data_IF_001941371102
#
_entry.id   IF_001941371102
#
_cell.length_a   1.000
_cell.length_b   1.000
_cell.length_c   1.000
_cell.angle_alpha   90.00
_cell.angle_beta   90.00
_cell.angle_gamma   90.00
#
_symmetry.space_group_name_H-M   'P 1'
#
loop_
_entity.id
_entity.type
_entity.pdbx_description
1 polymer ?
#
# COMPACT_ATOMS: atom_id res chain seq x y z
N UNK A 1 6.65 -18.77 29.57
CA UNK A 1 6.51 -17.79 28.84
C UNK A 1 8.52 -16.96 28.00
N UNK A 2 9.17 -17.70 28.72
CA UNK A 2 10.76 -17.51 28.47
C UNK A 2 11.17 -18.12 26.86
N UNK A 3 10.91 -19.05 27.02
CA UNK A 3 11.08 -20.72 25.86
C UNK A 3 10.26 -19.73 24.45
N UNK A 4 9.66 -19.14 24.82
CA UNK A 4 9.00 -19.44 22.88
C UNK A 4 10.28 -17.80 22.11
N UNK A 5 9.78 -16.83 23.46
CA UNK A 5 10.40 -15.17 23.19
C UNK A 5 11.94 -15.71 23.11
N UNK A 6 12.78 -17.09 23.51
CA UNK A 6 13.81 -17.31 23.08
C UNK A 6 14.31 -18.28 21.77
N UNK A 7 13.00 -18.83 21.45
CA UNK A 7 13.37 -19.50 20.76
C UNK A 7 12.91 -18.19 19.03
N UNK A 8 11.91 -17.12 19.34
CA UNK A 8 11.66 -16.49 18.35
C UNK A 8 13.15 -15.53 17.81
N UNK A 9 13.24 -15.09 19.01
CA UNK A 9 15.03 -14.67 19.06
C UNK A 9 16.15 -15.21 18.53
N UNK A 10 16.20 -16.21 18.57
CA UNK A 10 17.21 -17.30 18.03
C UNK A 10 16.54 -17.60 16.21
N UNK A 11 15.78 -17.56 15.81
CA UNK A 11 14.79 -17.19 14.38
C UNK A 11 14.95 -16.40 13.91
N UNK A 12 14.97 -15.13 14.88
CA UNK A 12 15.02 -13.82 14.56
C UNK A 12 16.92 -13.45 14.04
N UNK A 13 17.96 -13.91 14.55
CA UNK A 13 19.17 -14.15 14.75
C UNK A 13 19.09 -15.30 13.21
N UNK A 14 18.63 -15.91 13.69
CA UNK A 14 18.81 -17.00 12.08
C UNK A 14 18.91 -16.49 10.80
N UNK A 15 17.69 -15.86 10.81
CA UNK A 15 16.81 -15.11 9.42
C UNK A 15 17.83 -13.56 9.48
N UNK A 16 18.33 -13.41 10.08
CA UNK A 16 19.02 -11.59 9.90
C UNK A 16 20.40 -12.82 9.30
N UNK A 17 20.87 -13.60 9.79
CA UNK A 17 22.11 -14.14 9.08
C UNK A 17 21.73 -14.78 8.10
N UNK A 18 20.66 -15.15 7.55
CA UNK A 18 20.21 -15.96 5.95
C UNK A 18 19.70 -15.05 5.22
N UNK A 19 20.34 -13.96 4.87
CA UNK A 19 20.30 -12.79 3.49
C UNK A 19 18.17 -12.53 3.86
N UNK A 20 18.13 -12.40 5.50
CA UNK A 20 17.01 -11.23 5.61
C UNK A 20 17.50 -9.75 6.07
N UNK A 21 17.06 -8.55 5.39
CA UNK A 21 16.95 -7.12 6.79
C UNK A 21 15.58 -7.26 7.11
N UNK A 22 15.70 -7.16 8.55
CA UNK A 22 14.16 -6.80 8.87
C UNK A 22 14.25 -4.88 8.78
N UNK A 23 13.61 -4.58 7.83
CA UNK A 23 13.44 -2.85 7.50
C UNK A 23 11.94 -2.55 8.77
N UNK A 24 12.82 -2.34 9.58
CA UNK A 24 12.25 -1.50 10.95
C UNK A 24 13.10 -0.79 11.63
N UNK A 25 13.54 0.13 11.80
CA UNK A 25 14.51 1.06 12.43
C UNK A 25 13.92 1.47 13.79
N UNK A 26 12.67 0.88 14.10
CA UNK A 26 12.35 1.71 15.76
C UNK A 26 12.15 0.71 16.77
N UNK A 27 12.12 1.08 18.27
CA UNK A 27 11.55 -0.02 19.06
C UNK A 27 10.08 0.50 19.43
N UNK A 28 9.57 0.83 18.60
CA UNK A 28 7.74 0.95 19.36
C UNK A 28 7.18 -0.22 18.89
N UNK A 29 6.26 -0.62 19.90
CA UNK A 29 5.52 -1.85 20.05
C UNK A 29 4.56 -1.64 19.37
N UNK A 30 3.78 -2.97 18.51
CA UNK A 30 3.14 -3.37 17.38
C UNK A 30 1.96 -3.46 18.46
N UNK A 31 1.49 -4.17 19.68
CA UNK A 31 0.47 -4.81 20.44
C UNK A 31 0.07 -3.88 21.41
N UNK A 32 -1.03 -4.12 21.86
CA UNK A 32 -1.45 -3.30 23.50
C UNK A 32 -2.31 -4.14 24.01
N UNK A 33 -1.81 -4.80 25.16
CA UNK A 33 -2.84 -5.69 26.05
C UNK A 33 -3.23 -4.97 27.72
N UNK A 34 -3.69 -5.32 28.32
CA UNK A 34 -4.43 -4.62 29.36
C UNK A 34 -2.87 -4.03 30.11
N UNK A 35 -1.66 -5.08 30.05
CA UNK A 35 -0.91 -4.93 31.28
C UNK A 35 0.38 -4.65 30.58
N UNK A 36 0.59 -4.22 29.14
CA UNK A 36 1.92 -3.64 28.60
C UNK A 36 1.67 -3.74 27.02
N UNK A 37 2.88 -3.48 26.56
CA UNK A 37 2.92 -3.62 25.11
C UNK A 37 4.24 -4.36 24.84
N UNK A 38 3.84 -5.16 23.36
CA UNK A 38 5.21 -5.92 22.66
C UNK A 38 5.17 -5.83 21.95
N UNK A 39 6.47 -5.65 21.00
CA UNK A 39 6.53 -5.89 19.41
C UNK A 39 6.20 -7.29 18.62
N UNK A 40 5.37 -7.18 18.12
CA UNK A 40 4.63 -8.66 17.27
C UNK A 40 4.62 -8.53 16.33
N UNK A 41 4.54 -7.68 15.71
CA UNK A 41 4.90 -7.32 13.93
C UNK A 41 5.60 -6.83 13.27
N UNK A 42 6.37 -7.21 12.33
CA UNK A 42 7.81 -6.77 11.36
C UNK A 42 7.32 -7.29 10.05
N UNK A 43 7.67 -6.42 9.47
CA UNK A 43 8.09 -6.04 7.45
C UNK A 43 9.55 -6.63 7.73
N UNK A 44 9.48 -7.83 6.45
CA UNK A 44 10.89 -8.54 6.38
C UNK A 44 11.03 -7.66 5.31
N UNK A 45 12.20 -7.71 4.40
CA UNK A 45 12.49 -7.77 2.91
C UNK A 45 14.36 -8.72 2.58
N UNK A 46 14.11 -9.29 1.42
CA UNK A 46 15.55 -9.83 1.46
C UNK A 46 16.77 -8.26 0.91
N UNK A 47 17.71 -9.05 1.48
CA UNK A 47 18.87 -8.13 1.68
C UNK A 47 19.39 -7.29 -0.51
N UNK A 48 18.82 -8.46 -1.20
CA UNK A 48 18.89 -7.56 -2.76
C UNK A 48 17.34 -6.81 -2.57
N UNK A 49 16.97 -6.44 -1.73
CA UNK A 49 15.28 -5.71 -2.29
C UNK A 49 15.91 -4.37 -3.02
N UNK A 50 15.32 -4.06 -4.21
CA UNK A 50 15.94 -2.60 -5.29
C UNK A 50 15.74 -2.18 -4.52
N UNK A 51 14.73 -1.61 -3.74
CA UNK A 51 13.77 -0.22 -3.12
C UNK A 51 14.80 0.21 -1.40
N UNK A 52 15.19 1.36 -1.42
CA UNK A 52 15.55 1.46 -0.26
C UNK A 52 14.42 2.48 0.34
N UNK A 53 14.36 1.81 2.08
CA UNK A 53 13.70 2.40 2.70
C UNK A 53 13.46 4.06 3.00
N UNK A 54 12.46 4.07 2.94
CA UNK A 54 12.31 6.13 2.96
C UNK A 54 12.22 6.57 4.32
N UNK A 55 10.68 5.57 5.32
CA UNK A 55 10.68 5.46 6.15
C UNK A 55 9.65 4.30 7.18
N UNK A 56 9.95 4.24 7.90
CA UNK A 56 8.75 3.42 8.58
C UNK A 56 8.29 3.86 9.67
N UNK A 57 7.58 3.61 10.23
CA UNK A 57 6.26 4.63 11.89
C UNK A 57 5.28 3.24 12.08
N UNK A 58 4.92 3.16 13.56
CA UNK A 58 4.15 2.92 14.51
C UNK A 58 2.64 3.42 14.19
N UNK A 59 1.76 3.74 13.57
CA UNK A 59 0.83 4.26 14.06
C UNK A 59 -0.81 3.73 14.90
N UNK A 60 -1.52 4.05 15.74
CA UNK A 60 -2.82 3.90 15.98
C UNK A 60 -3.41 3.86 14.86
N UNK A 61 -4.68 2.75 14.85
CA UNK A 61 -5.26 2.57 13.67
C UNK A 61 -6.96 3.41 14.06
N UNK A 62 -7.25 4.37 13.07
CA UNK A 62 -8.50 4.60 13.54
C UNK A 62 -9.85 4.27 13.97
N UNK A 63 -10.28 4.90 14.93
CA UNK A 63 -11.31 4.26 15.99
C UNK A 63 -12.31 4.07 14.60
N UNK A 64 -13.08 2.98 14.82
CA UNK A 64 -14.53 2.26 14.11
C UNK A 64 -15.53 2.10 15.74
N UNK A 65 -16.39 3.45 15.04
CA UNK A 65 -17.92 3.79 15.87
C UNK A 65 -17.40 4.08 17.17
N UNK A 66 -16.33 4.96 17.35
CA UNK A 66 -15.40 5.46 18.63
C UNK A 66 -14.69 4.37 19.58
N UNK A 67 -14.65 2.88 18.61
CA UNK A 67 -14.13 2.15 19.64
C UNK A 67 -12.75 1.85 18.85
N UNK A 68 -11.66 1.57 19.74
CA UNK A 68 -10.89 0.69 19.24
C UNK A 68 -10.88 -0.60 18.79
N UNK A 69 -10.99 -0.82 17.48
CA UNK A 69 -11.22 -2.25 16.71
C UNK A 69 -10.61 -2.70 16.88
N UNK A 70 -8.91 -2.82 17.10
CA UNK A 70 -8.21 -3.77 17.14
C UNK A 70 -7.04 -3.50 18.43
N UNK A 71 -5.86 -4.32 19.13
CA UNK A 71 -5.41 -4.18 19.62
C UNK A 71 -3.87 -4.09 19.36
N UNK A 72 -3.93 -4.02 18.33
CA UNK A 72 -2.64 -3.77 17.04
C UNK A 72 -2.40 -2.15 16.65
N UNK A 73 -1.13 -1.75 16.80
CA UNK A 73 -1.24 -0.74 15.81
C UNK A 73 -0.36 -1.16 14.14
N UNK A 74 -0.70 -0.24 13.10
CA UNK A 74 -0.17 -0.66 11.93
C UNK A 74 1.07 0.01 11.72
N UNK A 75 1.73 -1.16 11.11
CA UNK A 75 2.90 -0.77 10.90
C UNK A 75 3.18 -0.33 9.67
N UNK A 76 3.35 1.11 9.09
CA UNK A 76 3.74 1.46 8.06
C UNK A 76 5.13 1.31 7.26
N UNK A 77 5.62 0.82 6.15
CA UNK A 77 6.93 1.63 5.95
C UNK A 77 6.69 1.99 4.20
N UNK A 78 7.96 3.05 3.96
CA UNK A 78 7.37 3.38 2.53
C UNK A 78 9.04 2.92 1.81
N UNK A 79 8.85 2.92 0.99
CA UNK A 79 10.32 2.45 0.10
C UNK A 79 10.05 3.39 -1.50
N UNK A 80 11.04 3.88 -1.69
CA UNK A 80 11.22 3.78 -2.74
C UNK A 80 11.98 3.40 -4.58
N UNK A 81 10.89 3.00 -4.97
CA UNK A 81 11.12 2.50 -6.09
C UNK A 81 11.30 3.20 -7.65
N UNK A 82 12.32 4.41 -7.11
CA UNK A 82 12.71 4.72 -8.06
C UNK A 82 14.08 4.38 -9.06
N UNK A 83 14.74 3.76 -8.14
CA UNK A 83 15.43 2.66 -8.48
C UNK A 83 15.42 1.21 -8.95
N UNK A 84 13.62 0.73 -8.96
CA UNK A 84 13.12 0.02 -9.08
C UNK A 84 12.70 -0.39 -10.27
N UNK A 85 13.56 -0.10 -11.68
CA UNK A 85 12.46 -0.41 -12.89
C UNK A 85 13.10 -1.71 -13.03
N UNK A 86 12.16 -2.45 -13.59
CA UNK A 86 12.15 -3.64 -14.57
C UNK A 86 12.82 -3.16 -15.95
N UNK A 87 14.08 -3.43 -16.36
CA UNK A 87 14.54 -3.56 -17.45
C UNK A 87 14.25 -4.20 -18.19
N UNK A 88 12.82 -3.93 -19.20
CA UNK A 88 12.32 -4.85 -19.84
C UNK A 88 13.32 -4.82 -21.20
N UNK A 89 13.90 -5.34 -22.09
CA UNK A 89 14.86 -5.22 -23.46
C UNK A 89 13.82 -4.31 -24.18
N UNK A 90 14.36 -3.26 -25.02
CA UNK A 90 13.67 -2.10 -25.76
C UNK A 90 13.24 -3.43 -26.57
N UNK A 91 14.03 -4.11 -27.01
CA UNK A 91 13.60 -5.47 -28.59
C UNK A 91 11.99 -6.10 -28.26
N UNK A 92 12.01 -6.29 -26.67
CA UNK A 92 10.37 -7.03 -26.18
C UNK A 92 9.52 -5.73 -26.24
N UNK A 93 9.77 -4.89 -25.84
CA UNK A 93 9.03 -3.83 -26.12
C UNK A 93 8.21 -3.38 -27.08
N UNK A 94 9.73 -2.82 -27.75
CA UNK A 94 9.32 -3.03 -29.29
C UNK A 94 8.15 -4.19 -30.29
N UNK A 95 8.48 -5.23 -29.99
CA UNK A 95 7.90 -6.56 -30.50
C UNK A 95 6.39 -6.47 -29.59
N UNK A 96 6.19 -6.06 -28.50
CA UNK A 96 4.52 -6.44 -27.65
C UNK A 96 4.22 -4.92 -27.82
N UNK A 97 4.55 -4.11 -28.51
CA UNK A 97 4.17 -2.55 -28.60
C UNK A 97 3.44 -2.03 -26.91
N UNK A 98 4.67 -2.48 -26.41
CA UNK A 98 4.23 -1.94 -24.67
C UNK A 98 4.76 -0.39 -24.46
N UNK A 99 3.46 0.14 -24.16
CA UNK A 99 4.13 1.69 -23.89
C UNK A 99 3.39 2.14 -22.48
N UNK A 100 4.51 2.39 -21.78
CA UNK A 100 4.17 3.38 -20.26
C UNK A 100 3.39 4.84 -20.67
N UNK A 101 2.21 4.72 -19.86
CA UNK A 101 1.66 5.58 -19.54
C UNK A 101 1.84 6.87 -18.43
N UNK A 102 2.13 7.94 -18.86
CA UNK A 102 2.77 9.32 -17.73
C UNK A 102 1.74 10.09 -17.68
N UNK A 103 0.83 10.15 -16.36
CA UNK A 103 -0.14 11.21 -15.72
C UNK A 103 0.67 12.51 -16.18
N UNK A 104 0.49 13.85 -16.45
CA UNK A 104 0.99 14.75 -16.12
C UNK A 104 0.47 15.96 -14.86
N UNK A 105 0.85 15.38 -13.83
CA UNK A 105 -0.31 16.34 -12.84
C UNK A 105 0.22 17.70 -12.14
N UNK A 106 1.69 18.01 -12.61
CA UNK A 106 2.34 18.57 -12.13
C UNK A 106 1.82 20.60 -12.58
N UNK A 107 1.35 20.52 -13.59
CA UNK A 107 0.48 21.60 -13.81
C UNK A 107 -1.07 21.25 -14.01
N UNK A 108 -1.67 21.07 -13.92
CA UNK A 108 -3.14 20.87 -13.74
C UNK A 108 -3.65 21.78 -13.59
N UNK A 109 -4.73 22.52 -14.39
CA UNK A 109 -5.57 23.65 -13.50
C UNK A 109 -6.93 22.95 -13.00
N UNK A 110 -7.42 24.15 -11.68
CA UNK A 110 -8.61 23.82 -11.44
C UNK A 110 -9.90 22.88 -12.11
N UNK A 111 -10.02 23.26 -13.13
CA UNK A 111 -11.13 22.42 -13.72
C UNK A 111 -10.77 21.01 -14.04
N UNK A 112 -9.70 21.02 -14.57
CA UNK A 112 -9.06 19.37 -14.80
C UNK A 112 -9.01 18.51 -13.34
N UNK A 113 -8.94 19.05 -12.50
CA UNK A 113 -9.15 18.52 -11.24
C UNK A 113 -9.78 18.06 -10.68
N UNK A 114 -10.94 19.01 -10.81
CA UNK A 114 -12.77 19.29 -10.85
C UNK A 114 -13.18 17.58 -11.13
N UNK A 115 -12.47 17.89 -12.67
CA UNK A 115 -13.02 16.86 -13.64
C UNK A 115 -12.69 15.46 -13.47
N UNK A 116 -11.13 15.31 -12.54
CA UNK A 116 -11.31 13.85 -12.76
C UNK A 116 -11.37 13.85 -10.81
N UNK A 117 -11.45 14.40 -9.87
CA UNK A 117 -12.48 14.21 -8.51
C UNK A 117 -13.91 13.80 -8.92
N UNK A 118 -14.54 14.39 -10.26
CA UNK A 118 -15.72 13.94 -10.12
C UNK A 118 -15.91 12.77 -10.59
N UNK A 119 -14.95 12.64 -11.92
CA UNK A 119 -14.85 11.17 -12.15
C UNK A 119 -14.57 9.53 -11.49
N UNK A 120 -13.76 10.35 -10.14
CA UNK A 120 -13.27 9.19 -9.66
C UNK A 120 -14.49 8.99 -8.91
N UNK A 121 -15.06 10.37 -8.39
CA UNK A 121 -16.43 10.01 -7.20
C UNK A 121 -17.54 8.97 -8.11
N UNK A 122 -17.72 9.59 -9.30
CA UNK A 122 -18.87 8.89 -9.88
C UNK A 122 -18.25 7.40 -9.88
N UNK A 123 -17.67 7.11 -10.28
CA UNK A 123 -16.88 5.61 -10.68
C UNK A 123 -17.15 4.68 -9.37
N UNK A 124 -16.61 5.29 -8.65
CA UNK A 124 -16.54 4.36 -7.23
C UNK A 124 -18.18 4.43 -6.68
N UNK A 125 -19.07 5.52 -6.72
CA UNK A 125 -20.14 4.88 -5.87
C UNK A 125 -20.95 4.32 -7.21
N UNK A 126 -20.52 4.81 -8.47
CA UNK A 126 -21.32 3.35 -9.18
C UNK A 126 -20.61 1.92 -9.04
N UNK A 127 -19.59 1.44 -8.86
CA UNK A 127 -18.96 0.21 -8.24
C UNK A 127 -20.08 -0.26 -7.07
N UNK A 128 -19.86 0.53 -5.71
CA UNK A 128 -20.56 0.33 -4.61
C UNK A 128 -21.87 0.12 -4.53
N UNK A 129 -22.55 0.95 -5.48
CA UNK A 129 -24.28 1.23 -6.07
C UNK A 129 -24.27 -0.67 -6.61
N UNK A 130 -23.39 -1.28 -7.60
CA UNK A 130 -24.03 -2.08 -8.53
C UNK A 130 -23.32 -3.91 -7.84
N UNK A 131 -22.39 -3.18 -6.56
CA UNK A 131 -21.59 -4.76 -6.03
C UNK A 131 -22.67 -4.54 -5.00
N UNK A 132 -22.89 -3.63 -4.25
CA UNK A 132 -23.33 -3.35 -2.42
C UNK A 132 -24.71 -2.56 -2.63
N UNK A 133 -25.86 -2.82 -2.94
CA UNK A 133 -26.78 -2.36 -3.00
C UNK A 133 -27.72 -1.56 -1.83
N UNK A 134 -26.63 -2.24 -0.41
CA UNK A 134 -27.33 -2.32 1.10
C UNK A 134 -26.63 -1.59 1.76
N UNK A 135 -26.46 -0.54 2.81
CA UNK A 135 -25.63 0.14 3.57
C UNK A 135 -25.36 -1.14 4.54
N UNK A 136 -26.00 -2.25 4.73
CA UNK A 136 -25.76 -3.22 5.89
C UNK A 136 -24.36 -4.31 5.07
N UNK A 137 -24.16 -4.35 3.95
CA UNK A 137 -23.01 -4.71 2.85
C UNK A 137 -22.03 -3.67 3.31
N UNK A 138 -22.12 -2.54 3.13
CA UNK A 138 -20.85 -2.11 3.04
C UNK A 138 -19.78 -2.57 4.49
N UNK A 139 -20.19 -2.65 5.92
CA UNK A 139 -19.55 -3.06 6.93
C UNK A 139 -19.01 -4.57 6.62
N UNK A 140 -19.42 -5.41 6.22
CA UNK A 140 -18.99 -6.54 5.25
C UNK A 140 -17.96 -6.74 4.28
N UNK A 141 -17.30 -5.68 4.25
CA UNK A 141 -16.75 -5.50 2.51
C UNK A 141 -15.11 -5.56 3.47
N UNK A 142 -14.88 -6.73 3.14
CA UNK A 142 -13.28 -6.96 3.18
C UNK A 142 -12.58 -5.70 2.53
N UNK A 143 -11.52 -5.10 3.39
CA UNK A 143 -10.13 -3.91 2.93
C UNK A 143 -9.97 -4.19 1.52
N UNK A 144 -9.47 -5.33 1.03
CA UNK A 144 -9.57 -5.76 -0.13
C UNK A 144 -10.14 -5.52 -1.30
N UNK A 145 -11.47 -5.32 -1.06
CA UNK A 145 -12.57 -5.09 -1.77
C UNK A 145 -12.94 -3.58 -2.15
N UNK A 146 -12.50 -3.21 -1.05
CA UNK A 146 -12.78 -1.32 -0.88
C UNK A 146 -11.14 -0.67 -1.50
N UNK A 147 -9.78 -1.36 -1.28
CA UNK A 147 -9.23 -0.94 -1.40
C UNK A 147 -9.01 -1.07 -3.24
N UNK A 148 -9.56 -2.32 -3.99
CA UNK A 148 -9.28 -2.50 -5.23
C UNK A 148 -10.76 -1.55 -6.11
N UNK A 149 -11.46 -1.26 -5.45
CA UNK A 149 -12.38 -0.51 -5.95
C UNK A 149 -11.79 0.91 -5.99
N UNK A 150 -11.23 1.66 -5.10
CA UNK A 150 -10.55 2.62 -5.16
C UNK A 150 -9.78 2.76 -6.30
N UNK A 151 -8.63 1.67 -6.22
CA UNK A 151 -7.52 2.00 -7.04
C UNK A 151 -7.63 1.70 -8.70
N UNK A 152 -9.08 1.09 -8.65
CA UNK A 152 -9.85 1.24 -10.11
C UNK A 152 -10.42 2.40 -10.35
N UNK A 153 -11.44 2.93 -9.35
CA UNK A 153 -12.03 4.24 -9.50
C UNK A 153 -10.88 5.01 -9.73
N UNK A 154 -9.65 5.54 -9.20
CA UNK A 154 -8.76 6.46 -9.58
C UNK A 154 -7.83 6.07 -10.73
N UNK A 155 -7.32 4.56 -11.15
CA UNK A 155 -7.05 4.49 -12.41
C UNK A 155 -7.90 4.91 -13.46
N UNK A 156 -9.32 4.95 -13.57
CA UNK A 156 -10.33 5.01 -14.51
C UNK A 156 -10.37 6.20 -14.75
N UNK A 157 -10.45 7.00 -13.15
CA UNK A 157 -10.55 8.40 -13.37
C UNK A 157 -9.50 9.22 -14.26
N UNK A 158 -8.14 8.75 -13.79
CA UNK A 158 -6.98 9.38 -14.55
C UNK A 158 -7.07 9.28 -16.08
N UNK A 159 -7.04 7.87 -16.57
CA UNK A 159 -7.43 7.39 -18.03
C UNK A 159 -8.33 8.82 -18.84
N UNK A 160 -9.02 9.16 -18.13
CA UNK A 160 -10.76 9.92 -19.04
C UNK A 160 -10.89 11.13 -18.61
N UNK A 161 -9.85 11.63 -17.87
CA UNK A 161 -9.54 13.04 -17.00
C UNK A 161 -8.29 13.72 -17.48
N UNK A 162 -6.88 12.72 -16.91
CA UNK A 162 -5.74 13.29 -16.82
C UNK A 162 -5.16 13.80 -18.09
N UNK A 163 -4.30 14.77 -18.78
CA UNK A 163 -3.71 14.45 -19.38
C UNK A 163 -2.13 13.99 -19.53
N UNK A 164 -2.31 12.66 -20.60
CA UNK A 164 -0.88 11.94 -20.26
C UNK A 164 -0.11 11.84 -21.73
N UNK A 165 1.27 11.19 -21.35
CA UNK A 165 1.84 11.28 -22.58
C UNK A 165 2.34 9.18 -22.79
N UNK A 166 2.14 8.40 -24.10
CA UNK A 166 2.80 7.19 -24.19
C UNK A 166 3.99 7.02 -24.52
N UNK A 167 4.84 6.69 -23.33
CA UNK A 167 6.82 6.57 -23.68
C UNK A 167 7.04 5.24 -23.98
N UNK A 168 7.82 4.83 -24.92
CA UNK A 168 8.34 3.43 -25.52
C UNK A 168 9.45 3.47 -24.88
N UNK A 169 9.38 2.43 -23.92
CA UNK A 169 11.09 2.30 -22.91
C UNK A 169 11.71 1.37 -23.94
#
# INVERSE_FOLDING_TARGET
RDAIFAQLNLWLDKARSNNYHVIILGPSPTFYHQNGSSRLDYIWSSPGFPAPGLFSQVETCPKLNDNQFTDHRVLITAFDFSSCFATLAKTRLKQKSEQRTIFLYKNLNEDIWDKFSNEVNSRLELYLATHYPSISSLLALSLDKLWHALKRSILGGAIDSLPFQHIIV
#
